data_IF_148660152866
#
_entry.id   IF_148660152866
#
_cell.length_a   1.000
_cell.length_b   1.000
_cell.length_c   1.000
_cell.angle_alpha   90.00
_cell.angle_beta   90.00
_cell.angle_gamma   90.00
#
_symmetry.space_group_name_H-M   'P 1'
#
loop_
_entity.id
_entity.type
_entity.pdbx_description
1 polymer ?
#
# COMPACT_ATOMS: atom_id res chain seq x y z
N UNK A 1 26.59 5.51 55.49
CA UNK A 1 26.68 7.18 54.38
C UNK A 1 25.42 6.32 53.36
N UNK A 2 25.45 4.98 52.79
CA UNK A 2 24.31 4.26 52.06
C UNK A 2 23.29 4.17 52.12
N UNK A 3 22.75 4.04 53.71
CA UNK A 3 21.73 4.17 54.21
C UNK A 3 21.07 5.25 54.09
N UNK A 4 21.60 6.20 54.13
CA UNK A 4 20.82 7.68 54.42
C UNK A 4 20.08 8.12 52.93
N UNK A 5 21.56 7.61 51.98
CA UNK A 5 21.47 8.24 50.43
C UNK A 5 19.89 7.30 50.25
N UNK A 6 19.88 6.12 50.55
CA UNK A 6 19.04 4.91 49.94
C UNK A 6 17.46 5.53 50.19
N UNK A 7 17.51 6.24 51.95
CA UNK A 7 16.14 6.44 52.30
C UNK A 7 15.92 7.96 51.93
N UNK A 8 16.86 8.65 51.57
CA UNK A 8 16.66 10.20 50.67
C UNK A 8 16.06 10.20 49.30
N UNK A 9 16.57 9.00 48.36
CA UNK A 9 15.88 8.57 47.29
C UNK A 9 14.60 7.68 47.55
N UNK A 10 14.27 7.09 48.49
CA UNK A 10 12.97 6.39 48.57
C UNK A 10 12.08 7.51 48.84
N UNK A 11 12.46 9.12 49.68
CA UNK A 11 11.34 9.84 49.61
C UNK A 11 11.04 10.44 48.24
N UNK A 12 12.20 10.78 47.18
CA UNK A 12 11.99 10.76 46.20
C UNK A 12 10.78 10.06 45.26
N UNK A 13 10.18 8.72 45.85
CA UNK A 13 9.53 8.00 45.34
C UNK A 13 8.44 8.64 44.63
N UNK A 14 7.64 9.06 43.64
CA UNK A 14 6.36 9.27 43.17
C UNK A 14 5.86 8.07 42.02
N UNK A 15 4.45 8.12 42.12
CA UNK A 15 3.66 7.24 41.31
C UNK A 15 4.13 7.17 39.75
N UNK A 16 4.54 6.89 39.09
CA UNK A 16 4.52 6.88 37.88
C UNK A 16 3.57 7.42 37.24
N UNK A 17 3.39 8.67 36.46
CA UNK A 17 2.01 8.60 35.87
C UNK A 17 1.55 7.68 35.15
N UNK A 18 0.17 7.74 35.28
CA UNK A 18 -0.78 6.93 34.53
C UNK A 18 -0.78 7.04 33.08
N UNK A 19 0.14 5.95 32.12
CA UNK A 19 0.06 5.47 30.83
C UNK A 19 1.19 5.86 30.65
N UNK A 20 1.81 6.10 31.91
CA UNK A 20 3.80 6.34 31.01
C UNK A 20 4.35 5.11 30.94
N UNK A 21 4.00 3.67 31.04
CA UNK A 21 4.18 2.29 30.30
C UNK A 21 3.96 2.72 29.00
N UNK A 22 2.69 2.35 28.66
CA UNK A 22 2.24 2.64 27.27
C UNK A 22 2.83 3.31 26.40
N UNK A 23 2.93 4.84 27.26
CA UNK A 23 3.59 5.56 26.14
C UNK A 23 4.96 5.53 26.07
N UNK A 24 5.96 4.85 26.82
CA UNK A 24 7.62 4.50 26.65
C UNK A 24 7.43 3.38 25.26
N UNK A 25 6.64 2.33 25.68
CA UNK A 25 6.68 0.88 24.97
C UNK A 25 6.12 1.71 23.37
N UNK A 26 5.14 2.51 23.22
CA UNK A 26 4.91 2.93 21.54
C UNK A 26 6.01 4.06 21.58
N UNK A 27 6.60 4.97 22.31
CA UNK A 27 7.78 5.53 21.15
C UNK A 27 9.10 4.77 21.62
N UNK A 28 9.34 3.47 21.99
CA UNK A 28 10.47 2.59 21.52
C UNK A 28 9.73 1.93 20.78
N UNK A 29 8.31 1.55 20.03
CA UNK A 29 8.12 0.51 19.39
C UNK A 29 8.05 -0.39 19.90
N UNK A 30 7.58 -1.20 20.62
CA UNK A 30 6.92 -2.41 21.21
C UNK A 30 5.64 -2.62 21.83
N UNK A 31 5.12 -1.00 21.47
CA UNK A 31 3.40 -1.14 21.22
C UNK A 31 3.07 0.03 20.17
N UNK A 32 2.14 -0.32 20.12
CA UNK A 32 1.36 0.41 19.06
C UNK A 32 0.18 0.90 19.60
N UNK A 33 -0.24 2.64 19.18
CA UNK A 33 -1.46 3.39 19.58
C UNK A 33 -2.05 2.63 18.29
N UNK A 34 -3.64 3.16 18.22
CA UNK A 34 -4.13 3.27 17.04
C UNK A 34 -5.42 4.17 17.18
N UNK A 35 -5.60 4.65 15.91
CA UNK A 35 -6.78 5.05 16.23
C UNK A 35 -7.73 4.95 14.58
N UNK A 36 -8.95 5.36 14.73
CA UNK A 36 -9.85 4.94 13.32
C UNK A 36 -9.71 6.06 11.87
N UNK A 37 -9.99 5.35 11.17
CA UNK A 37 -9.50 6.59 9.61
C UNK A 37 -10.90 6.18 9.03
N UNK A 38 -11.85 7.11 8.38
CA UNK A 38 -12.67 6.63 7.10
C UNK A 38 -12.07 6.38 6.35
N UNK A 39 -12.56 5.30 5.09
CA UNK A 39 -11.90 5.00 3.49
C UNK A 39 -13.02 4.28 2.49
N UNK A 40 -13.18 3.93 1.63
CA UNK A 40 -13.76 3.67 0.83
C UNK A 40 -14.18 2.08 1.68
N UNK A 41 -13.60 1.45 2.25
CA UNK A 41 -13.87 0.52 2.58
C UNK A 41 -14.82 0.62 4.26
N UNK A 42 -15.05 1.83 4.33
CA UNK A 42 -15.28 1.81 5.69
C UNK A 42 -14.35 2.40 6.77
N UNK A 43 -14.60 2.43 7.81
CA UNK A 43 -13.47 2.82 8.93
C UNK A 43 -12.49 1.17 8.85
N UNK A 44 -11.57 1.74 8.63
CA UNK A 44 -10.18 1.04 9.24
C UNK A 44 -9.19 1.50 10.58
N UNK A 45 -8.75 0.74 11.38
CA UNK A 45 -7.76 0.80 11.98
C UNK A 45 -6.22 1.34 11.64
N UNK A 46 -5.75 2.37 12.12
CA UNK A 46 -4.47 2.71 11.86
C UNK A 46 -3.46 2.39 12.70
N UNK A 47 -2.83 1.75 13.01
CA UNK A 47 -1.43 1.62 14.34
C UNK A 47 -0.37 2.24 13.89
N UNK A 48 0.26 2.53 15.08
CA UNK A 48 1.56 3.75 14.77
C UNK A 48 2.38 4.13 16.44
N UNK A 49 3.41 3.65 15.89
CA UNK A 49 4.27 4.10 17.40
C UNK A 49 5.55 4.84 16.67
N UNK A 50 6.68 5.37 17.62
CA UNK A 50 7.62 5.79 17.43
C UNK A 50 8.59 5.89 16.24
N UNK A 51 8.13 4.79 15.31
CA UNK A 51 8.73 4.90 13.52
C UNK A 51 8.34 5.09 13.00
N UNK A 52 6.75 5.22 13.00
CA UNK A 52 5.82 5.36 11.96
C UNK A 52 4.19 4.63 11.92
N UNK A 53 4.01 4.46 11.25
CA UNK A 53 2.63 3.55 11.13
C UNK A 53 2.50 1.96 10.53
N UNK A 54 2.42 1.16 11.16
CA UNK A 54 2.89 0.06 11.08
C UNK A 54 1.87 -1.15 10.62
N UNK A 55 0.44 -0.43 10.86
CA UNK A 55 -0.29 -1.44 10.33
C UNK A 55 -1.73 -0.64 9.78
N UNK A 56 -2.48 -1.23 8.84
CA UNK A 56 -3.95 -0.87 8.34
C UNK A 56 -4.41 -2.11 8.40
N UNK A 57 -5.84 -1.80 9.05
CA UNK A 57 -7.00 -2.83 8.97
C UNK A 57 -8.23 -2.62 8.99
N UNK A 58 -9.25 -3.61 8.16
CA UNK A 58 -10.71 -3.20 8.10
C UNK A 58 -11.02 -3.90 9.01
N UNK A 59 -11.04 -4.10 10.03
CA UNK A 59 -11.70 -5.07 11.25
C UNK A 59 -13.04 -4.56 11.35
N UNK A 60 -13.81 -5.62 12.10
CA UNK A 60 -15.26 -4.72 12.46
C UNK A 60 -15.23 -4.46 13.68
N UNK A 61 -14.91 -4.84 14.43
CA UNK A 61 -14.58 -4.43 15.93
C UNK A 61 -12.73 -4.33 16.47
N UNK A 62 -13.07 -3.33 17.67
CA UNK A 62 -12.06 -3.44 18.30
C UNK A 62 -10.91 -4.55 18.58
N UNK A 63 -11.79 -5.45 19.36
CA UNK A 63 -10.83 -6.46 20.50
C UNK A 63 -10.82 -7.39 19.29
N UNK A 64 -11.07 -7.75 17.96
CA UNK A 64 -10.74 -8.42 16.86
C UNK A 64 -9.40 -8.07 16.05
N UNK A 65 -9.14 -6.74 15.73
CA UNK A 65 -8.76 -5.74 15.68
C UNK A 65 -7.23 -5.78 16.99
N UNK A 66 -7.29 -5.73 17.78
CA UNK A 66 -6.51 -5.87 18.81
C UNK A 66 -5.69 -7.37 18.63
N UNK A 67 -6.57 -8.19 18.65
CA UNK A 67 -6.22 -9.85 19.05
C UNK A 67 -5.43 -10.31 17.11
N UNK A 68 -5.71 -9.88 16.32
CA UNK A 68 -5.50 -10.03 14.87
C UNK A 68 -4.10 -9.17 15.11
N UNK A 69 -3.70 -7.83 14.89
CA UNK A 69 -2.45 -7.08 15.54
C UNK A 69 -1.26 -7.89 16.27
N UNK A 70 -1.89 -8.18 17.68
CA UNK A 70 -0.92 -9.08 18.16
C UNK A 70 -0.73 -10.52 17.40
N UNK A 71 -1.73 -10.87 16.95
CA UNK A 71 -1.03 -12.64 16.69
C UNK A 71 0.03 -12.05 15.64
N UNK A 72 -0.26 -10.65 14.49
CA UNK A 72 1.01 -10.56 12.99
C UNK A 72 1.94 -9.77 13.33
N UNK A 73 1.55 -9.33 14.94
CA UNK A 73 3.26 -7.77 15.32
C UNK A 73 3.71 -8.56 16.47
N UNK A 74 3.00 -9.54 17.14
CA UNK A 74 3.83 -10.56 18.78
C UNK A 74 3.84 -8.61 19.66
N UNK A 75 2.94 -7.67 19.49
CA UNK A 75 3.04 -6.21 20.26
C UNK A 75 1.47 -5.71 20.68
N UNK A 76 1.07 -4.78 21.26
CA UNK A 76 0.19 -4.77 21.79
C UNK A 76 -0.24 -3.38 20.47
N UNK A 77 -1.70 -3.53 20.62
CA UNK A 77 -2.37 -2.17 20.02
C UNK A 77 -3.12 -1.49 21.08
N UNK A 78 -3.05 -0.86 21.59
CA UNK A 78 -3.75 0.13 22.55
C UNK A 78 -4.31 1.28 21.60
N UNK A 79 -5.40 1.79 22.25
CA UNK A 79 -6.58 2.96 21.60
C UNK A 79 -5.78 4.41 21.54
N UNK A 80 -5.92 5.40 21.22
CA UNK A 80 -5.26 6.36 21.80
C UNK A 80 -6.15 7.83 20.87
N UNK A 81 -6.48 8.91 21.39
CA UNK A 81 -7.36 10.14 20.65
C UNK A 81 -6.69 10.90 20.14
N UNK A 82 -4.96 10.67 20.28
CA UNK A 82 -3.86 11.73 20.10
C UNK A 82 -2.82 10.79 19.04
N UNK A 83 -2.72 11.75 17.84
CA UNK A 83 -1.54 11.33 16.97
C UNK A 83 -0.62 12.23 17.13
N UNK A 84 0.69 11.56 17.18
CA UNK A 84 1.85 12.38 17.00
C UNK A 84 1.74 13.13 15.29
N UNK A 85 2.10 14.77 15.75
CA UNK A 85 1.91 15.66 15.02
C UNK A 85 2.78 15.29 13.52
N UNK A 86 4.04 14.44 13.77
CA UNK A 86 4.47 13.41 12.58
C UNK A 86 3.85 12.74 11.63
N UNK A 87 2.78 12.32 12.17
CA UNK A 87 2.01 11.02 11.70
C UNK A 87 0.87 12.09 11.07
N UNK A 88 0.21 12.88 12.39
CA UNK A 88 -1.16 13.56 11.65
C UNK A 88 -1.35 14.09 10.94
N UNK A 89 -0.33 14.85 10.44
CA UNK A 89 0.31 15.95 9.06
C UNK A 89 0.17 15.40 8.04
N UNK A 90 0.37 14.34 7.69
CA UNK A 90 0.48 13.28 6.46
C UNK A 90 -0.77 11.91 6.45
N UNK A 91 -1.21 11.90 7.60
CA UNK A 91 -2.00 10.21 7.65
C UNK A 91 -3.16 10.32 6.28
N UNK A 92 -4.05 11.59 6.38
CA UNK A 92 -5.19 11.70 5.79
C UNK A 92 -4.40 11.62 4.13
N UNK A 93 -3.90 12.70 4.42
CA UNK A 93 -3.15 12.86 2.71
C UNK A 93 -2.28 11.42 2.04
N UNK A 94 -1.86 10.40 2.91
CA UNK A 94 -1.35 9.12 2.79
C UNK A 94 -2.57 8.40 2.53
N UNK A 95 -3.62 8.12 3.20
CA UNK A 95 -4.55 7.43 2.74
C UNK A 95 -5.75 8.01 1.56
N UNK A 96 -5.62 9.15 1.31
CA UNK A 96 -6.65 9.92 0.21
C UNK A 96 -5.63 9.68 -1.47
N UNK A 97 -4.42 9.42 -0.76
CA UNK A 97 -3.33 9.59 -2.14
C UNK A 97 -3.56 8.04 -2.49
N UNK A 98 -3.70 6.78 -1.70
CA UNK A 98 -2.75 5.63 -1.82
C UNK A 98 -1.43 5.50 -1.79
N UNK A 99 -1.01 6.16 -1.52
CA UNK A 99 0.99 6.34 -0.97
C UNK A 99 1.41 6.81 0.24
N UNK A 100 2.23 6.04 0.68
CA UNK A 100 2.99 7.11 1.73
C UNK A 100 3.43 8.30 1.84
N UNK A 101 3.52 8.87 0.60
CA UNK A 101 4.11 10.31 0.55
C UNK A 101 5.52 10.59 1.88
N UNK A 102 5.56 11.55 2.64
CA UNK A 102 6.21 11.75 3.61
C UNK A 102 5.63 10.88 4.74
N UNK A 103 4.32 10.17 5.18
CA UNK A 103 4.09 9.75 6.00
C UNK A 103 5.13 8.76 6.66
N UNK A 104 6.04 8.36 7.51
CA UNK A 104 6.67 7.58 8.36
C UNK A 104 5.62 6.26 8.36
N UNK A 105 6.76 5.26 7.34
CA UNK A 105 5.76 3.64 7.38
C UNK A 105 7.28 3.22 8.39
N UNK A 106 6.85 1.96 9.31
CA UNK A 106 7.10 1.41 10.10
C UNK A 106 7.27 0.05 9.37
N UNK A 107 8.10 -0.56 8.59
CA UNK A 107 7.90 -1.91 8.25
C UNK A 107 8.93 -2.90 8.34
N UNK A 108 9.26 -2.76 10.17
CA UNK A 108 10.32 -3.48 10.68
C UNK A 108 9.47 -5.43 10.72
N UNK A 109 9.98 -5.93 10.24
CA UNK A 109 10.36 -7.30 10.43
C UNK A 109 10.14 -7.97 8.70
N UNK A 110 10.27 -7.04 8.00
CA UNK A 110 10.03 -7.46 6.38
C UNK A 110 11.10 -7.59 6.00
N UNK A 111 11.13 -8.48 4.82
CA UNK A 111 12.50 -9.05 4.24
C UNK A 111 12.95 -7.21 3.52
N UNK A 112 14.32 -7.41 3.31
CA UNK A 112 14.56 -6.42 1.36
C UNK A 112 13.78 -6.37 0.64
N UNK A 113 13.55 -8.12 0.30
CA UNK A 113 12.92 -8.26 -0.80
C UNK A 113 11.29 -7.73 -0.83
N UNK A 114 10.45 -8.01 0.98
CA UNK A 114 8.95 -7.22 1.10
C UNK A 114 9.29 -6.14 0.77
N UNK A 115 10.27 -5.61 1.50
CA UNK A 115 10.33 -3.50 1.54
C UNK A 115 10.38 -3.20 0.28
N UNK A 116 11.36 -3.89 -0.78
CA UNK A 116 11.30 -3.25 -2.00
C UNK A 116 10.01 -3.31 -2.94
N UNK A 117 9.37 -4.56 -2.68
CA UNK A 117 8.13 -4.51 -3.55
C UNK A 117 6.77 -3.57 -2.87
N UNK A 118 6.23 -3.58 -1.75
CA UNK A 118 5.53 -2.33 -1.17
C UNK A 118 6.20 -0.74 -1.58
N UNK A 119 7.05 -0.74 -1.70
CA UNK A 119 7.48 0.56 -1.76
C UNK A 119 7.83 0.84 -3.20
N UNK A 120 8.03 -0.23 -3.91
CA UNK A 120 7.74 0.01 -5.78
C UNK A 120 6.33 0.17 -5.84
N UNK A 121 5.27 -0.69 -5.06
CA UNK A 121 3.58 -0.61 -5.63
C UNK A 121 3.81 0.70 -4.97
N UNK A 122 3.74 1.35 -4.33
CA UNK A 122 3.87 2.60 -3.73
C UNK A 122 3.59 3.94 -4.45
N UNK A 123 4.86 3.41 -6.02
CA UNK A 123 5.08 4.39 -6.50
C UNK A 123 3.78 4.47 -7.67
N UNK A 124 3.17 3.40 -7.89
CA UNK A 124 1.87 3.26 -8.73
C UNK A 124 1.01 4.09 -8.60
N UNK A 125 0.51 5.48 -9.91
CA UNK A 125 -0.40 6.26 -9.23
C UNK A 125 -1.92 6.20 -8.84
N UNK A 126 -2.79 6.75 -8.51
CA UNK A 126 -3.83 6.80 -7.81
C UNK A 126 -5.13 6.49 -9.17
N UNK A 127 -5.38 5.46 -9.39
CA UNK A 127 -6.53 5.03 -10.63
C UNK A 127 -5.89 4.52 -12.00
N UNK A 128 -4.48 3.96 -11.47
CA UNK A 128 -3.88 3.20 -12.27
C UNK A 128 -3.70 2.00 -11.91
N UNK A 129 -3.35 0.55 -13.21
CA UNK A 129 -2.86 -0.55 -12.07
C UNK A 129 -1.28 -1.04 -12.82
N UNK A 130 -1.04 -2.22 -12.53
CA UNK A 130 0.31 -2.60 -12.96
C UNK A 130 0.11 -4.06 -12.41
N UNK A 131 0.70 -4.76 -13.36
CA UNK A 131 0.82 -6.38 -13.21
C UNK A 131 1.64 -7.00 -12.11
N UNK A 132 1.58 -7.65 -11.64
CA UNK A 132 2.81 -8.45 -10.75
C UNK A 132 4.16 -8.15 -11.24
N UNK A 133 4.26 -9.00 -12.42
CA UNK A 133 5.66 -8.56 -12.91
C UNK A 133 6.08 -7.02 -13.61
N UNK A 134 5.08 -6.20 -13.48
CA UNK A 134 5.92 -5.04 -13.28
C UNK A 134 6.50 -4.48 -12.25
N UNK A 135 5.78 -4.79 -11.54
CA UNK A 135 6.56 -5.11 -9.54
C UNK A 135 8.08 -5.46 -9.71
N UNK A 136 8.05 -7.18 -9.95
CA UNK A 136 9.32 -7.76 -10.25
C UNK A 136 10.15 -7.39 -10.98
N UNK A 137 10.06 -6.56 -12.24
CA UNK A 137 10.87 -6.04 -12.87
C UNK A 137 11.63 -4.83 -12.58
N UNK A 138 10.80 -3.85 -11.69
CA UNK A 138 11.01 -2.63 -11.25
C UNK A 138 12.04 -2.78 -10.48
N UNK A 139 11.64 -3.88 -9.29
CA UNK A 139 13.06 -3.94 -8.24
C UNK A 139 13.85 -5.50 -8.71
N UNK A 140 14.19 -5.01 -10.08
CA UNK A 140 15.36 -6.01 -10.44
C UNK A 140 15.32 -7.68 -10.18
N UNK A 141 13.95 -8.04 -9.95
CA UNK A 141 13.76 -9.42 -9.91
C UNK A 141 12.81 -10.43 -10.69
N UNK A 142 13.14 -10.09 -11.88
CA UNK A 142 11.29 -10.40 -13.12
C UNK A 142 11.21 -12.03 -12.96
N UNK A 143 11.66 -12.84 -12.60
CA UNK A 143 11.21 -14.08 -12.34
C UNK A 143 10.58 -14.10 -10.81
N UNK A 144 10.29 -13.39 -10.10
CA UNK A 144 10.12 -13.50 -8.83
C UNK A 144 8.29 -13.14 -8.85
N UNK A 145 7.62 -13.03 -9.91
CA UNK A 145 5.90 -12.83 -9.97
C UNK A 145 5.59 -13.08 -8.93
N UNK A 146 5.15 -14.39 -8.43
CA UNK A 146 4.96 -15.46 -7.29
C UNK A 146 4.76 -14.70 -6.03
N UNK A 147 6.25 -14.94 -5.62
CA UNK A 147 6.94 -14.17 -4.41
C UNK A 147 6.36 -12.62 -4.11
N UNK A 148 6.36 -12.00 -5.36
CA UNK A 148 5.89 -10.18 -5.45
C UNK A 148 3.97 -10.51 -5.00
N UNK A 149 3.48 -11.27 -5.25
CA UNK A 149 2.38 -11.75 -4.80
C UNK A 149 1.98 -11.92 -3.70
N UNK A 150 2.65 -12.84 -3.12
CA UNK A 150 2.86 -13.36 -1.61
C UNK A 150 3.15 -12.04 -0.88
N UNK A 151 3.95 -11.36 -1.09
CA UNK A 151 4.59 -9.65 -0.27
C UNK A 151 4.06 -9.11 -0.49
N UNK A 152 2.72 -9.00 -1.74
CA UNK A 152 1.56 -7.98 -1.35
C UNK A 152 0.49 -8.21 -0.62
N UNK A 153 0.22 -9.55 -0.36
CA UNK A 153 -0.74 -10.47 0.17
C UNK A 153 -0.29 -10.10 2.09
N UNK A 154 0.82 -9.63 2.65
CA UNK A 154 1.66 -9.71 3.58
C UNK A 154 1.84 -7.94 3.81
N UNK A 155 0.98 -6.96 3.21
CA UNK A 155 1.24 -5.44 3.14
C UNK A 155 0.61 -5.44 4.70
N UNK A 156 1.26 -4.89 5.54
CA UNK A 156 0.78 -4.82 6.68
C UNK A 156 0.03 -3.30 6.53
N UNK A 157 0.09 -2.51 6.03
CA UNK A 157 -0.27 -0.91 5.48
C UNK A 157 -1.16 -1.12 4.63
N UNK A 158 -2.36 -1.58 4.23
CA UNK A 158 -2.93 -1.41 3.41
C UNK A 158 -3.47 -0.39 2.75
N UNK A 159 -4.46 0.36 1.83
CA UNK A 159 -4.99 2.21 1.70
C UNK A 159 -3.70 2.95 1.12
N UNK A 160 -2.85 2.72 2.58
CA UNK A 160 -1.59 3.25 2.52
C UNK A 160 -0.99 2.99 1.28
N UNK A 161 -0.12 1.37 1.66
CA UNK A 161 0.44 1.40 0.22
C UNK A 161 -0.19 0.08 -0.73
N UNK A 162 -0.53 0.96 -1.66
CA UNK A 162 -1.81 0.64 -2.77
C UNK A 162 -1.58 -1.17 -3.36
N UNK A 163 -1.52 -1.90 -2.81
CA UNK A 163 -1.23 -3.56 -3.12
C UNK A 163 -2.47 -3.60 -3.81
N UNK A 164 -3.67 -3.19 -3.67
CA UNK A 164 -5.36 -3.04 -4.31
C UNK A 164 -4.74 -2.48 -6.19
N UNK A 165 -3.68 -1.70 -6.35
CA UNK A 165 -3.44 -1.37 -7.73
C UNK A 165 -2.37 -2.36 -8.42
N UNK A 166 -2.03 -3.55 -7.84
CA UNK A 166 -1.17 -4.79 -8.77
C UNK A 166 -2.50 -5.77 -9.10
N UNK A 167 -2.08 -6.01 -10.35
CA UNK A 167 -3.52 -7.19 -10.98
C UNK A 167 -2.43 -8.01 -12.06
N UNK A 168 -3.65 -8.87 -12.38
CA UNK A 168 -2.48 -10.23 -12.98
C UNK A 168 -2.66 -9.56 -14.85
N UNK A 169 -1.26 -10.25 -15.13
CA UNK A 169 -1.19 -9.63 -16.54
C UNK A 169 -2.19 -9.74 -17.60
N UNK A 170 -3.15 -10.91 -17.35
CA UNK A 170 -4.31 -11.21 -18.16
C UNK A 170 -5.70 -10.18 -18.62
N UNK A 171 -5.22 -9.18 -17.10
CA UNK A 171 -6.25 -7.62 -16.85
C UNK A 171 -6.94 -8.59 -15.69
N UNK A 172 -7.27 -9.33 -15.34
CA UNK A 172 -8.14 -10.29 -14.16
C UNK A 172 -7.80 -9.31 -12.69
N UNK A 173 -8.72 -8.65 -12.33
CA UNK A 173 -8.59 -8.10 -10.90
C UNK A 173 -8.39 -9.38 -9.98
N UNK A 174 -6.96 -9.79 -9.30
CA UNK A 174 -6.66 -10.69 -8.02
C UNK A 174 -7.74 -10.53 -7.09
N UNK A 175 -7.83 -12.02 -6.72
CA UNK A 175 -8.81 -12.27 -5.31
C UNK A 175 -8.49 -11.85 -4.05
N UNK A 176 -7.16 -11.46 -3.91
CA UNK A 176 -6.86 -10.98 -2.72
C UNK A 176 -6.71 -8.97 -2.78
N UNK A 177 -7.63 -8.35 -1.41
CA UNK A 177 -6.62 -7.24 -0.68
C UNK A 177 -7.61 -7.35 0.74
N UNK A 178 -7.02 -7.20 1.60
CA UNK A 178 -7.50 -6.77 2.97
C UNK A 178 -8.80 -8.26 3.37
N UNK A 179 -8.16 -9.57 2.88
CA UNK A 179 -9.10 -10.82 2.66
C UNK A 179 -10.26 -10.81 2.13
N UNK A 180 -10.66 -10.21 1.04
CA UNK A 180 -11.60 -10.13 0.37
C UNK A 180 -11.46 -9.62 -1.05
N UNK A 181 -11.68 -10.40 -2.18
CA UNK A 181 -11.74 -9.93 -3.48
C UNK A 181 -12.23 -8.23 -3.67
N UNK A 182 -13.46 -8.04 -3.37
CA UNK A 182 -14.22 -7.12 -3.13
C UNK A 182 -13.59 -5.96 -2.52
N UNK A 183 -13.04 -6.02 -1.82
CA UNK A 183 -12.14 -4.99 -1.40
C UNK A 183 -11.18 -4.32 -2.36
N UNK A 184 -10.69 -4.99 -3.14
CA UNK A 184 -10.26 -4.53 -3.96
C UNK A 184 -10.80 -3.60 -5.20
N UNK A 185 -11.86 -4.29 -5.83
CA UNK A 185 -12.97 -3.26 -6.57
C UNK A 185 -13.32 -2.24 -6.28
N UNK A 186 -13.85 -2.11 -4.77
CA UNK A 186 -14.72 -0.95 -4.41
C UNK A 186 -13.19 0.13 -3.57
N UNK A 187 -12.18 -0.26 -3.67
CA UNK A 187 -10.93 0.89 -3.78
C UNK A 187 -10.52 1.45 -5.38
N UNK A 188 -10.37 0.28 -6.53
CA UNK A 188 -10.23 0.88 -7.78
C UNK A 188 -11.41 2.06 -8.08
N UNK A 189 -12.21 1.63 -7.78
CA UNK A 189 -13.65 2.51 -8.48
C UNK A 189 -13.69 3.81 -7.21
N UNK A 190 -13.63 3.39 -6.17
CA UNK A 190 -13.26 4.73 -5.65
C UNK A 190 -11.68 5.58 -6.26
N UNK A 191 -10.91 4.94 -6.56
CA UNK A 191 -9.52 5.56 -7.13
C UNK A 191 -10.07 6.34 -8.80
N UNK A 192 -11.14 5.60 -9.00
CA UNK A 192 -11.75 6.40 -10.40
C UNK A 192 -11.00 5.44 -12.02
N UNK A 193 -11.33 4.10 -11.24
CA UNK A 193 -10.56 3.04 -12.55
C UNK A 193 -12.30 2.53 -13.06
N UNK A 194 -12.15 2.73 -14.21
CA UNK A 194 -13.77 2.44 -15.07
C UNK A 194 -13.27 0.71 -15.17
N UNK A 195 -13.50 0.07 -14.04
CA UNK A 195 -13.49 -1.69 -14.05
C UNK A 195 -14.30 -2.40 -15.29
N UNK A 196 -15.14 -1.45 -15.92
CA UNK A 196 -15.86 -2.68 -16.55
C UNK A 196 -15.04 -2.40 -18.01
N UNK A 197 -14.43 -0.83 -18.24
CA UNK A 197 -14.07 -1.22 -19.69
C UNK A 197 -12.54 -1.29 -19.34
N UNK A 198 -12.13 -1.46 -17.86
CA UNK A 198 -10.93 -2.10 -18.31
C UNK A 198 -10.85 -3.90 -18.21
N UNK A 199 -11.91 -4.31 -18.26
CA UNK A 199 -12.24 -5.83 -17.88
C UNK A 199 -12.41 -5.98 -19.16
N UNK A 200 -13.37 -5.41 -20.20
CA UNK A 200 -13.61 -4.83 -21.46
C UNK A 200 -12.58 -4.92 -22.58
N UNK A 201 -11.56 -4.37 -22.40
CA UNK A 201 -10.75 -4.65 -23.00
C UNK A 201 -9.44 -5.84 -22.48
N UNK A 202 -9.68 -6.28 -21.69
CA UNK A 202 -8.59 -7.47 -20.93
C UNK A 202 -9.30 -8.64 -21.44
N UNK A 203 -10.47 -8.73 -22.00
CA UNK A 203 -11.24 -9.90 -22.14
C UNK A 203 -11.24 -10.08 -24.07
N UNK A 204 -11.15 -8.63 -24.22
CA UNK A 204 -10.64 -8.91 -26.10
C UNK A 204 -8.92 -8.81 -26.02
N UNK A 205 -8.10 -9.49 -25.05
CA UNK A 205 -7.11 -9.54 -25.26
C UNK A 205 -5.76 -8.51 -25.29
N UNK A 206 -6.37 -7.02 -25.11
CA UNK A 206 -5.84 -6.45 -25.12
C UNK A 206 -4.62 -5.80 -23.38
N UNK A 207 -3.87 -5.58 -23.74
CA UNK A 207 -2.59 -5.57 -23.20
C UNK A 207 -2.48 -4.00 -23.06
N UNK A 208 -1.91 -3.80 -24.10
CA UNK A 208 -1.80 -2.06 -24.45
C UNK A 208 -2.59 -1.20 -25.04
N UNK A 209 -2.06 0.16 -24.51
CA UNK A 209 -2.79 1.30 -25.41
C UNK A 209 -1.44 2.11 -25.81
N UNK A 210 -1.62 2.68 -27.16
CA UNK A 210 -0.65 3.57 -27.89
C UNK A 210 -1.05 4.50 -28.99
N UNK A 211 -0.52 5.55 -29.42
CA UNK A 211 -0.83 6.72 -30.01
C UNK A 211 0.01 6.83 -31.32
N UNK A 212 -1.03 7.00 -32.02
CA UNK A 212 -0.61 7.27 -33.74
C UNK A 212 -0.09 7.94 -33.47
N UNK A 213 0.38 9.08 -33.27
CA UNK A 213 0.61 11.01 -33.05
C UNK A 213 2.46 10.34 -32.10
N UNK A 214 2.27 9.72 -31.29
CA UNK A 214 3.54 10.05 -30.62
C UNK A 214 4.24 8.45 -30.60
N UNK A 215 3.17 7.80 -31.46
CA UNK A 215 4.41 6.40 -31.89
C UNK A 215 4.79 5.58 -29.83
N UNK A 216 3.71 6.15 -29.11
CA UNK A 216 3.78 5.53 -27.75
C UNK A 216 2.94 4.24 -27.64
N UNK A 217 3.35 3.09 -26.59
CA UNK A 217 2.22 2.30 -25.54
C UNK A 217 2.65 2.38 -24.59
N UNK A 218 1.41 1.81 -23.58
CA UNK A 218 0.89 2.60 -22.54
C UNK A 218 0.40 1.25 -22.07
N UNK A 219 0.48 1.13 -20.63
CA UNK A 219 -0.58 0.20 -19.62
C UNK A 219 -2.01 0.86 -20.13
N UNK A 220 -3.37 0.46 -19.80
CA UNK A 220 -4.13 0.85 -20.33
C UNK A 220 -5.02 1.84 -19.41
N UNK A 221 -3.91 1.74 -18.15
CA UNK A 221 -4.47 2.34 -16.94
C UNK A 221 -3.32 3.85 -16.89
N UNK A 222 -2.64 3.54 -17.77
CA UNK A 222 -1.72 5.11 -17.74
C UNK A 222 -2.33 6.41 -17.75
N UNK A 223 -2.06 6.89 -17.12
CA UNK A 223 -2.41 8.77 -16.89
C UNK A 223 -2.59 9.45 -18.24
N UNK A 224 -1.03 8.91 -18.98
CA UNK A 224 -1.09 9.51 -20.59
C UNK A 224 -1.74 8.75 -21.61
N UNK A 225 -1.85 7.36 -21.30
CA UNK A 225 -2.61 6.17 -22.13
C UNK A 225 -4.25 7.05 -22.04
N UNK A 226 -4.86 7.10 -21.06
CA UNK A 226 -6.30 7.54 -20.73
C UNK A 226 -6.50 9.17 -21.72
N UNK A 227 -5.08 9.59 -21.75
CA UNK A 227 -5.56 10.93 -23.00
C UNK A 227 -5.88 10.88 -24.39
N UNK A 228 -5.35 9.49 -24.43
CA UNK A 228 -5.09 9.28 -26.19
C UNK A 228 -6.88 9.16 -26.41
N UNK A 229 -6.94 9.79 -27.53
CA UNK A 229 -8.55 9.63 -28.31
C UNK A 229 -8.67 8.82 -28.74
N UNK A 230 -10.09 8.00 -29.13
CA UNK A 230 -10.59 6.81 -29.71
C UNK A 230 -9.95 7.13 -31.23
N UNK A 231 -9.92 8.33 -32.26
CA UNK A 231 -9.40 8.69 -33.06
C UNK A 231 -7.76 8.45 -33.54
N UNK A 232 -7.00 8.44 -32.11
CA UNK A 232 -5.60 8.07 -32.31
C UNK A 232 -5.13 7.03 -31.93
N UNK A 233 -5.70 5.85 -31.15
CA UNK A 233 -5.42 4.54 -30.19
C UNK A 233 -5.73 3.54 -30.72
N UNK A 234 -4.70 2.84 -30.59
CA UNK A 234 -4.20 1.32 -31.33
C UNK A 234 -4.51 0.95 -29.77
N UNK A 235 -4.54 -0.43 -30.02
CA UNK A 235 -5.24 -1.49 -28.88
C UNK A 235 -3.92 -2.58 -29.51
N UNK A 236 -3.14 -3.19 -28.32
CA UNK A 236 -2.47 -3.73 -28.68
C UNK A 236 -2.28 -5.23 -27.77
N UNK A 237 -2.37 -6.51 -28.08
CA UNK A 237 -2.56 -7.64 -27.21
C UNK A 237 -1.21 -7.78 -26.29
N UNK A 238 -0.25 -7.52 -26.71
CA UNK A 238 0.88 -7.78 -26.12
C UNK A 238 2.43 -6.73 -26.78
N UNK A 239 3.63 -6.46 -26.45
CA UNK A 239 4.95 -5.92 -26.10
C UNK A 239 5.52 -5.87 -28.13
N UNK A 240 5.45 -7.28 -28.27
CA UNK A 240 6.06 -7.69 -29.29
C UNK A 240 5.69 -7.12 -30.96
N UNK A 241 3.67 -7.04 -30.45
CA UNK A 241 3.11 -6.72 -31.39
C UNK A 241 3.33 -4.94 -31.73
N UNK A 242 3.20 -4.14 -30.54
CA UNK A 242 3.17 -2.87 -30.63
C UNK A 242 4.50 -2.67 -31.13
N UNK A 243 5.63 -3.11 -30.85
CA UNK A 243 7.20 -2.52 -31.63
C UNK A 243 6.64 -3.54 -32.64
N UNK A 244 6.61 -4.33 -33.90
CA UNK A 244 6.14 -4.75 -34.86
C UNK A 244 5.62 -3.84 -35.78
N UNK A 245 4.96 -2.49 -34.88
CA UNK A 245 4.14 -1.94 -35.56
C UNK A 245 4.60 -0.58 -35.31
N UNK A 246 5.59 -0.18 -34.61
CA UNK A 246 6.62 0.74 -34.71
C UNK A 246 6.53 1.49 -33.16
N UNK A 247 5.67 1.27 -32.51
CA UNK A 247 5.71 2.00 -30.86
C UNK A 247 6.59 1.78 -30.32
N UNK A 248 7.09 2.62 -29.36
CA UNK A 248 7.93 2.40 -28.53
C UNK A 248 7.38 2.39 -27.26
N UNK A 249 8.02 1.62 -26.06
CA UNK A 249 7.41 2.12 -24.79
C UNK A 249 6.91 3.10 -23.77
N UNK A 250 6.22 3.38 -23.15
CA UNK A 250 6.01 4.53 -22.23
C UNK A 250 7.07 4.58 -21.66
N UNK A 251 7.45 5.90 -21.27
CA UNK A 251 8.70 6.23 -20.26
C UNK A 251 8.43 6.38 -18.98
N UNK A 252 7.23 6.50 -18.84
CA UNK A 252 6.36 6.81 -17.25
C UNK A 252 5.54 5.39 -16.89
N UNK A 253 4.58 4.88 -17.60
CA UNK A 253 4.34 3.89 -17.04
C UNK A 253 5.05 2.34 -17.27
N UNK A 254 6.24 2.43 -17.83
CA UNK A 254 7.52 1.66 -18.50
C UNK A 254 6.24 0.05 -18.45
N UNK A 255 5.74 -0.29 -19.90
CA UNK A 255 4.84 -1.56 -20.04
C UNK A 255 5.98 -2.33 -19.97
N UNK A 256 5.41 -3.48 -19.43
CA UNK A 256 6.16 -4.70 -19.36
C UNK A 256 5.36 -6.25 -20.19
N UNK A 257 5.43 -6.47 -21.06
CA UNK A 257 4.62 -8.08 -20.98
C UNK A 257 5.16 -8.88 -20.50
N UNK A 258 4.00 -9.37 -19.57
CA UNK A 258 4.57 -11.26 -19.15
C UNK A 258 5.28 -12.11 -20.18
#
# INVERSE_FOLDING_TARGET
MTDHIITELGGLRVDAPAGLEDAVLVAVGLADHYVTRPTPLGEVYVAFNGRGVSAVDVAGDRDSFEARFFIDHGRRAIPTDEIPERIARHLDTAIAAGRPGRLPIDLRGLTEFQTAVLLRTATIPRGEVRPYGWVAKEIGKPGAVRAVGTALAHNPVPVIIPCHRVVRSDGTLGEYSLGDPENKRTLLEAEGLDIDAFTALSSRGIRFIGSDTTRVFCHPTCGRGSLITDRHRHDFADETEARAAGYRPCKVCRPVAA
#
